data_IF_591697264421
#
_entry.id   IF_591697264421
#
_cell.length_a   1.000
_cell.length_b   1.000
_cell.length_c   1.000
_cell.angle_alpha   90.00
_cell.angle_beta   90.00
_cell.angle_gamma   90.00
#
_symmetry.space_group_name_H-M   'P 1'
#
loop_
_entity.id
_entity.type
_entity.pdbx_description
1 polymer ?
#
# COMPACT_ATOMS: atom_id res chain seq x y z
N UNK A 1 -7.30 19.23 -9.31
CA UNK A 1 -7.88 17.78 -9.42
C UNK A 1 -8.82 17.44 -9.04
N UNK A 2 -10.11 16.92 -9.40
CA UNK A 2 -12.07 16.70 -9.37
C UNK A 2 -11.77 15.75 -7.51
N UNK A 3 -13.18 15.91 -7.00
CA UNK A 3 -13.42 14.89 -6.17
C UNK A 3 -13.39 12.88 -6.91
N UNK A 4 -12.23 12.54 -6.57
CA UNK A 4 -11.93 11.21 -6.91
C UNK A 4 -12.05 9.98 -5.80
N UNK A 5 -12.55 10.36 -4.60
CA UNK A 5 -12.96 9.14 -3.76
C UNK A 5 -12.51 9.22 -2.11
N UNK A 6 -11.25 10.58 -2.36
CA UNK A 6 -10.84 10.80 -1.39
C UNK A 6 -11.39 11.89 -0.50
N UNK A 7 -12.41 12.59 -1.25
CA UNK A 7 -12.92 13.72 -0.80
C UNK A 7 -12.53 15.34 -1.32
N UNK A 8 -13.00 16.33 -1.17
CA UNK A 8 -12.22 16.77 -1.86
C UNK A 8 -11.02 18.05 -1.11
N UNK A 9 -10.96 18.69 -1.94
CA UNK A 9 -9.62 19.66 -1.27
C UNK A 9 -8.15 19.33 -2.64
N UNK A 10 -7.17 19.85 -2.37
CA UNK A 10 -6.13 20.03 -2.82
C UNK A 10 -5.06 18.87 -2.27
N UNK A 11 -5.03 17.59 -3.15
CA UNK A 11 -4.61 16.75 -2.86
C UNK A 11 -2.82 16.87 -3.49
N UNK A 12 -1.59 16.51 -2.58
CA UNK A 12 -0.22 16.44 -3.10
C UNK A 12 0.18 14.77 -3.45
N UNK A 13 0.42 14.47 -4.74
CA UNK A 13 0.93 13.27 -4.96
C UNK A 13 2.30 13.06 -4.40
N UNK A 14 2.77 11.84 -3.62
CA UNK A 14 3.74 11.83 -2.92
C UNK A 14 4.80 10.85 -3.73
N UNK A 15 3.79 9.27 -4.33
CA UNK A 15 4.61 8.25 -4.92
C UNK A 15 3.50 7.44 -5.65
N UNK A 16 4.06 6.44 -6.72
CA UNK A 16 3.51 6.26 -7.45
C UNK A 16 4.16 4.58 -7.61
N UNK A 17 3.67 3.79 -7.70
CA UNK A 17 4.28 2.22 -7.52
C UNK A 17 3.79 1.17 -8.49
N UNK A 18 4.32 0.83 -9.40
CA UNK A 18 3.87 -0.63 -10.09
C UNK A 18 4.36 -1.63 -9.68
N UNK A 19 2.88 -2.25 -9.11
CA UNK A 19 3.33 -3.80 -8.57
C UNK A 19 3.72 -4.59 -9.60
N UNK A 20 4.38 -4.37 -10.78
CA UNK A 20 4.58 -5.26 -11.73
C UNK A 20 6.70 -5.38 -11.49
N UNK A 21 6.74 -3.95 -10.76
CA UNK A 21 8.60 -3.63 -10.99
C UNK A 21 8.54 -4.11 -9.23
N UNK A 22 10.04 -4.22 -9.04
CA UNK A 22 10.47 -4.54 -8.10
C UNK A 22 11.14 -2.96 -7.09
N UNK A 23 11.00 -1.56 -7.84
CA UNK A 23 11.39 -0.49 -7.63
C UNK A 23 11.25 -0.20 -6.09
N UNK A 24 9.66 -0.17 -5.55
CA UNK A 24 9.19 0.03 -4.58
C UNK A 24 8.79 -1.25 -3.57
N UNK A 25 9.35 -2.60 -4.08
CA UNK A 25 9.37 -3.35 -2.89
C UNK A 25 9.29 -2.86 -1.48
N UNK A 26 9.31 -3.51 -0.41
CA UNK A 26 8.99 -3.46 0.78
C UNK A 26 10.41 -3.26 1.56
N UNK A 27 11.39 -3.55 0.89
CA UNK A 27 12.70 -3.55 1.44
C UNK A 27 13.87 -2.61 0.90
N UNK A 28 13.11 -1.63 -0.35
CA UNK A 28 13.46 -1.06 -0.81
C UNK A 28 13.99 0.56 -0.25
N UNK A 29 15.36 0.84 -0.29
CA UNK A 29 16.28 1.94 0.19
C UNK A 29 14.97 3.23 0.40
N UNK A 30 14.15 3.42 -0.73
CA UNK A 30 13.38 4.70 -1.40
C UNK A 30 12.51 4.46 -0.21
N UNK A 31 11.87 3.62 0.43
CA UNK A 31 11.21 3.74 1.84
C UNK A 31 11.73 4.75 3.03
N UNK A 32 13.16 4.36 2.99
CA UNK A 32 14.24 5.20 4.11
C UNK A 32 14.80 6.51 4.13
N UNK A 33 15.09 6.41 2.22
CA UNK A 33 15.92 7.38 2.00
C UNK A 33 15.27 8.73 1.39
N UNK A 34 15.97 9.91 1.81
CA UNK A 34 15.50 11.27 0.77
C UNK A 34 15.67 11.42 -0.71
N UNK A 35 16.20 10.59 -1.11
CA UNK A 35 16.01 10.37 -2.69
C UNK A 35 14.80 10.39 -3.32
N UNK A 36 14.64 11.31 -4.85
CA UNK A 36 13.82 11.36 -5.61
C UNK A 36 13.66 10.16 -7.07
N UNK A 37 12.69 9.76 -7.46
CA UNK A 37 12.68 8.58 -8.18
C UNK A 37 11.60 9.03 -9.25
N UNK A 38 12.31 9.05 -10.69
CA UNK A 38 11.55 9.84 -11.65
C UNK A 38 10.26 10.85 -11.68
N UNK A 39 11.19 12.08 -11.28
CA UNK A 39 10.60 13.00 -11.31
C UNK A 39 9.41 13.67 -12.22
N UNK A 40 9.52 13.18 -13.58
CA UNK A 40 8.73 13.20 -14.48
C UNK A 40 7.35 12.54 -14.43
N UNK A 41 7.52 11.35 -13.68
CA UNK A 41 6.03 11.05 -13.28
C UNK A 41 5.54 11.34 -12.93
N UNK A 42 5.95 12.39 -11.72
CA UNK A 42 5.56 13.30 -11.03
C UNK A 42 3.83 14.21 -11.82
N UNK A 43 4.49 14.46 -13.09
CA UNK A 43 3.60 15.76 -14.05
C UNK A 43 2.32 15.31 -14.19
N UNK A 44 2.15 14.12 -14.46
CA UNK A 44 0.79 13.13 -14.92
C UNK A 44 -0.01 13.44 -13.79
N UNK A 45 -1.51 12.68 -13.92
CA UNK A 45 -2.04 12.15 -13.20
C UNK A 45 -1.72 10.52 -12.86
N UNK A 46 -3.24 10.30 -12.65
CA UNK A 46 -3.21 8.74 -12.23
C UNK A 46 -2.55 7.34 -13.65
N UNK A 47 -1.71 7.87 -14.07
CA UNK A 47 -1.05 6.82 -15.48
C UNK A 47 -0.25 5.94 -14.32
N UNK A 48 0.39 4.67 -15.68
CA UNK A 48 1.20 3.83 -15.34
C UNK A 48 2.81 4.43 -14.88
N UNK A 49 3.23 5.03 -14.58
CA UNK A 49 4.60 5.71 -14.22
C UNK A 49 4.71 5.69 -13.09
N UNK A 50 5.77 4.97 -12.73
CA UNK A 50 6.50 4.86 -11.24
C UNK A 50 7.35 6.39 -10.97
N UNK A 51 7.41 6.83 -9.83
CA UNK A 51 7.61 8.53 -8.99
C UNK A 51 7.63 8.07 -7.57
N UNK A 52 8.75 8.55 -7.03
CA UNK A 52 8.83 8.95 -5.81
C UNK A 52 9.06 10.58 -5.59
N UNK A 53 8.30 11.64 -5.71
CA UNK A 53 8.24 13.01 -5.05
C UNK A 53 9.06 13.72 -3.55
N UNK A 54 9.65 14.38 -4.04
CA UNK A 54 10.03 15.29 -2.52
C UNK A 54 9.21 15.45 -1.67
N UNK A 55 7.97 15.63 -1.68
CA UNK A 55 6.61 15.55 -1.24
C UNK A 55 6.51 14.58 -0.49
N UNK A 56 7.46 12.97 -0.47
CA UNK A 56 7.49 12.20 0.46
C UNK A 56 7.91 12.07 1.71
N UNK A 57 8.79 13.36 1.92
CA UNK A 57 9.52 13.40 3.17
C UNK A 57 9.47 14.83 3.71
N UNK A 58 9.00 16.00 2.43
CA UNK A 58 8.46 17.62 2.88
C UNK A 58 7.76 17.68 3.46
N UNK A 59 6.65 17.29 3.26
CA UNK A 59 4.95 17.47 3.83
C UNK A 59 4.17 16.76 4.62
N UNK A 60 4.17 17.80 5.11
CA UNK A 60 3.19 17.25 6.85
C UNK A 60 1.59 17.39 6.15
N UNK A 61 1.22 16.39 6.74
CA UNK A 61 -0.29 16.12 6.56
C UNK A 61 -1.23 15.57 7.70
N UNK A 62 -2.39 15.04 7.21
CA UNK A 62 -2.97 15.47 8.18
C UNK A 62 -4.27 13.80 7.65
N UNK A 63 -3.98 13.80 6.55
CA UNK A 63 -4.76 12.73 5.85
C UNK A 63 -3.71 11.94 4.73
N UNK A 64 -4.16 11.06 4.41
CA UNK A 64 -2.92 10.02 3.20
C UNK A 64 -4.48 9.37 2.60
N UNK A 65 -4.64 9.55 0.93
CA UNK A 65 -5.34 9.04 0.24
C UNK A 65 -4.77 8.17 -0.98
N UNK A 66 -5.01 6.73 -0.64
CA UNK A 66 -4.67 5.47 -1.47
C UNK A 66 -5.34 4.88 -2.43
N UNK A 67 -4.86 5.00 -3.75
CA UNK A 67 -5.09 5.18 -4.68
C UNK A 67 -4.80 3.64 -5.27
N UNK A 68 -5.90 2.34 -5.53
CA UNK A 68 -5.08 1.64 -6.67
C UNK A 68 -5.73 1.29 -8.15
N UNK A 69 -5.04 1.86 -9.05
CA UNK A 69 -5.69 1.20 -11.12
C UNK A 69 -5.73 -0.57 -10.70
N UNK A 70 -6.75 -1.37 -11.20
CA UNK A 70 -6.42 -2.22 -11.95
C UNK A 70 -7.32 -2.31 -13.36
N UNK A 71 -6.84 -2.70 -14.85
CA UNK A 71 -7.13 -2.63 -15.44
C UNK A 71 -7.65 -0.89 -16.10
N UNK A 72 -8.81 -0.55 -16.31
CA UNK A 72 -9.62 0.57 -16.41
C UNK A 72 -10.17 1.37 -15.10
N UNK A 73 -10.13 0.37 -13.96
CA UNK A 73 -11.06 0.75 -12.94
C UNK A 73 -9.47 1.59 -11.58
N UNK A 74 -10.22 2.32 -11.34
CA UNK A 74 -8.88 2.65 -10.06
C UNK A 74 -10.14 3.55 -9.16
N UNK A 75 -9.69 2.87 -7.62
CA UNK A 75 -10.51 3.01 -6.53
C UNK A 75 -9.59 3.45 -5.53
N UNK A 76 -10.28 3.92 -4.56
CA UNK A 76 -9.62 4.94 -3.36
C UNK A 76 -10.04 4.80 -1.98
N UNK A 77 -9.07 4.61 -0.92
CA UNK A 77 -9.49 5.15 0.13
C UNK A 77 -8.72 6.01 1.17
N UNK A 78 -9.76 6.60 1.70
CA UNK A 78 -8.74 7.44 2.60
C UNK A 78 -8.38 7.04 4.05
N UNK A 79 -7.30 7.83 4.82
CA UNK A 79 -6.62 7.36 6.01
C UNK A 79 -6.52 8.84 6.60
N UNK A 80 -7.09 8.81 8.00
CA UNK A 80 -7.07 9.96 8.98
C UNK A 80 -5.68 9.43 9.59
N UNK A 81 -5.02 10.21 9.53
CA UNK A 81 -3.11 10.04 10.38
C UNK A 81 -2.62 11.32 9.79
N UNK A 82 -2.56 11.94 11.37
CA UNK A 82 -1.42 12.84 11.14
C UNK A 82 0.20 13.16 11.33
N UNK A 83 0.74 13.53 10.45
CA UNK A 83 2.29 12.98 10.26
C UNK A 83 3.13 14.49 9.58
N UNK A 84 4.44 14.59 10.25
CA UNK A 84 5.24 15.36 9.50
C UNK A 84 5.79 14.71 7.82
N UNK A 85 5.55 13.91 7.48
CA UNK A 85 6.06 13.73 6.22
C UNK A 85 5.82 11.95 5.79
N UNK A 86 5.70 11.17 5.05
CA UNK A 86 5.52 9.57 4.69
C UNK A 86 6.87 9.03 5.35
N UNK A 87 7.61 9.63 4.93
CA UNK A 87 9.17 9.54 5.19
C UNK A 87 9.24 9.28 6.79
N UNK A 88 8.78 10.31 7.77
CA UNK A 88 8.68 10.04 9.03
C UNK A 88 8.18 8.91 9.92
N UNK A 89 6.48 8.96 8.82
CA UNK A 89 5.97 7.80 9.44
C UNK A 89 6.69 6.08 8.57
N UNK A 90 7.02 5.96 8.08
CA UNK A 90 7.08 5.05 7.50
C UNK A 90 9.00 4.25 7.96
N UNK A 91 10.07 5.06 7.51
CA UNK A 91 11.44 5.13 7.59
C UNK A 91 11.98 4.11 8.61
N UNK A 92 11.28 4.36 9.98
CA UNK A 92 12.17 3.83 10.97
C UNK A 92 11.61 2.20 10.89
N UNK A 93 10.98 1.83 10.62
CA UNK A 93 10.11 0.88 10.09
C UNK A 93 9.78 -0.07 11.26
N UNK A 94 8.72 1.08 12.05
CA UNK A 94 8.00 0.52 13.14
C UNK A 94 6.65 0.77 12.86
N UNK A 95 6.19 -0.54 13.07
CA UNK A 95 4.71 -0.85 13.01
C UNK A 95 3.88 0.22 13.89
N UNK A 96 2.69 1.10 12.78
CA UNK A 96 1.83 1.58 13.68
C UNK A 96 0.31 1.11 12.83
N UNK A 97 -0.44 0.74 14.03
CA UNK A 97 -1.89 0.61 13.17
C UNK A 97 -2.71 1.65 12.79
N UNK A 98 -3.40 1.20 11.52
CA UNK A 98 -4.71 1.81 11.27
C UNK A 98 -6.20 1.35 11.90
N UNK A 99 -7.67 1.78 11.58
CA UNK A 99 -8.74 1.40 12.10
C UNK A 99 -9.74 1.10 11.02
N UNK A 100 -9.18 0.69 9.51
CA UNK A 100 -9.85 0.46 8.34
C UNK A 100 -10.82 -0.10 8.36
N UNK A 101 -10.12 -1.33 8.75
CA UNK A 101 -11.02 -3.03 8.60
C UNK A 101 -10.33 -3.16 7.57
N UNK A 102 -11.31 -4.65 7.19
CA UNK A 102 -10.67 -5.44 6.18
C UNK A 102 -11.78 -5.22 4.94
N UNK A 103 -12.69 -4.34 4.98
CA UNK A 103 -13.58 -4.04 3.63
C UNK A 103 -13.35 -3.15 3.16
N UNK A 104 -12.33 -2.61 3.77
CA UNK A 104 -12.02 -0.91 2.90
C UNK A 104 -10.60 -1.77 2.39
N UNK A 105 -9.85 -2.30 3.07
CA UNK A 105 -9.23 -2.82 2.60
C UNK A 105 -9.11 -3.10 0.64
N UNK A 106 -9.96 -3.97 1.26
CA UNK A 106 -10.61 -5.18 0.03
C UNK A 106 -10.98 -3.63 -1.06
N UNK A 107 -11.41 -3.06 -0.89
CA UNK A 107 -12.20 -1.85 -1.77
C UNK A 107 -11.61 -1.69 -2.99
N UNK A 108 -9.87 -1.17 -2.56
CA UNK A 108 -9.21 -0.94 -3.25
C UNK A 108 -9.22 -1.82 -4.17
N UNK A 109 -9.54 -3.10 -4.65
CA UNK A 109 -9.16 -4.08 -5.79
C UNK A 109 -10.43 -4.33 -6.08
N UNK A 110 -11.75 -4.31 -5.57
CA UNK A 110 -12.67 -4.56 -5.95
C UNK A 110 -13.76 -6.15 -5.60
N UNK A 111 -14.07 -6.61 -6.31
CA UNK A 111 -15.02 -8.04 -6.00
C UNK A 111 -13.96 -8.95 -6.03
N UNK A 112 -12.63 -8.81 -6.76
CA UNK A 112 -11.86 -9.95 -7.03
C UNK A 112 -10.83 -10.15 -5.92
N UNK A 113 -11.06 -8.86 -4.66
CA UNK A 113 -10.31 -9.47 -3.44
C UNK A 113 -10.26 -10.37 -2.98
N UNK A 114 -9.34 -10.91 -2.02
CA UNK A 114 -9.06 -12.02 -1.47
C UNK A 114 -7.85 -11.47 -0.39
N UNK A 115 -8.76 -11.85 0.94
CA UNK A 115 -7.66 -12.31 2.24
C UNK A 115 -7.90 -13.55 2.52
N UNK A 116 -6.47 -13.77 3.75
CA UNK A 116 -7.28 -14.86 4.82
C UNK A 116 -8.20 -14.69 5.65
N UNK A 117 -9.20 -15.39 6.46
CA UNK A 117 -9.99 -14.55 7.17
C UNK A 117 -9.48 -14.30 8.74
N UNK A 118 -8.88 -14.22 9.08
CA UNK A 118 -8.32 -14.24 10.68
C UNK A 118 -7.58 -12.96 10.88
N UNK A 119 -6.02 -13.28 10.90
CA UNK A 119 -5.34 -11.64 11.55
C UNK A 119 -5.28 -10.55 10.05
N UNK A 120 -5.86 -9.62 11.38
CA UNK A 120 -6.33 -8.43 10.70
C UNK A 120 -4.57 -7.45 10.54
N UNK A 121 -3.61 -7.32 10.62
CA UNK A 121 -2.60 -6.15 11.22
C UNK A 121 -2.35 -5.27 9.82
N UNK A 122 -3.16 -4.26 9.93
CA UNK A 122 -3.21 -3.13 9.32
C UNK A 122 -2.48 -1.91 9.55
N UNK A 123 -2.35 -1.42 8.73
CA UNK A 123 -1.59 -0.03 8.95
C UNK A 123 0.03 0.19 8.25
N UNK A 124 0.51 1.19 9.12
CA UNK A 124 2.29 1.13 8.27
C UNK A 124 3.18 -0.03 8.84
N UNK A 125 3.41 -0.44 7.93
CA UNK A 125 5.07 -1.26 8.63
C UNK A 125 4.38 -2.64 8.47
N UNK A 126 3.45 -3.23 8.60
CA UNK A 126 2.56 -4.35 9.02
C UNK A 126 3.19 -5.62 8.19
N UNK A 127 3.90 -6.18 8.89
CA UNK A 127 4.68 -7.59 8.82
C UNK A 127 4.10 -8.53 9.64
N UNK A 128 4.00 -10.24 8.95
CA UNK A 128 3.77 -10.53 9.80
C UNK A 128 5.03 -11.65 10.19
N UNK A 129 5.00 -12.01 11.34
CA UNK A 129 5.87 -12.19 12.70
C UNK A 129 6.77 -13.06 12.36
N UNK A 130 6.74 -14.35 11.41
CA UNK A 130 7.63 -15.23 10.75
C UNK A 130 8.28 -14.65 9.93
N UNK A 131 9.39 -15.02 9.92
CA UNK A 131 10.66 -14.78 8.40
C UNK A 131 10.02 -15.03 7.37
N UNK A 132 9.58 -14.10 6.28
CA UNK A 132 9.49 -14.53 4.89
C UNK A 132 8.02 -14.66 4.88
N UNK A 133 6.93 -14.06 6.12
CA UNK A 133 5.69 -13.68 5.92
C UNK A 133 5.12 -12.61 5.21
N UNK A 134 3.69 -12.21 5.26
CA UNK A 134 3.78 -10.72 3.85
C UNK A 134 4.03 -9.77 4.68
N UNK A 135 4.54 -8.93 4.27
CA UNK A 135 4.74 -7.44 4.89
C UNK A 135 4.19 -6.24 3.72
N UNK A 136 3.80 -5.39 4.63
CA UNK A 136 3.44 -4.13 3.36
C UNK A 136 3.79 -2.84 4.70
N UNK A 137 4.47 -1.77 3.43
CA UNK A 137 4.51 -0.93 3.96
C UNK A 137 3.17 0.08 4.80
N UNK A 138 2.40 0.15 3.92
CA UNK A 138 1.26 0.65 4.00
C UNK A 138 -0.04 -0.38 3.71
N UNK A 139 -0.52 -1.04 4.51
CA UNK A 139 -1.43 -2.14 3.78
C UNK A 139 -2.13 -2.74 5.10
N UNK A 140 -2.89 -4.13 4.78
CA UNK A 140 -3.35 -5.05 5.61
C UNK A 140 -2.42 -6.60 5.54
N UNK A 141 -2.28 -7.56 6.20
CA UNK A 141 -1.60 -8.37 6.26
C UNK A 141 -2.13 -9.21 6.86
N UNK A 142 -2.65 -10.36 6.34
CA UNK A 142 -3.87 -11.95 7.04
C UNK A 142 -3.55 -13.06 6.96
N UNK A 143 -3.60 -13.85 7.42
CA UNK A 143 -3.50 -15.32 8.01
C UNK A 143 -4.90 -16.29 8.26
N UNK A 144 -5.00 -17.55 8.44
CA UNK A 144 -5.88 -18.46 8.81
C UNK A 144 -5.73 -18.44 10.43
N UNK A 145 -4.32 -18.06 11.12
CA UNK A 145 -4.66 -18.30 12.69
C UNK A 145 -5.16 -17.36 13.22
N UNK A 146 -5.42 -17.31 14.62
CA UNK A 146 -5.45 -16.49 15.66
C UNK A 146 -4.57 -15.50 15.76
N UNK A 147 -3.38 -15.81 15.92
CA UNK A 147 -2.36 -14.83 15.72
C UNK A 147 -1.80 -14.25 14.45
N UNK A 148 -0.66 -13.00 14.31
CA UNK A 148 -0.14 -12.42 13.06
C UNK A 148 1.35 -13.37 12.42
N UNK A 149 1.36 -14.64 13.23
CA UNK A 149 2.70 -15.26 13.15
C UNK A 149 3.13 -15.63 11.63
N UNK A 150 2.00 -16.51 10.94
CA UNK A 150 2.25 -17.11 10.15
C UNK A 150 1.19 -16.08 8.31
N UNK A 151 1.47 -15.07 8.26
CA UNK A 151 1.00 -13.92 7.22
C UNK A 151 1.35 -14.56 5.52
N UNK A 152 -0.03 -14.54 5.18
CA UNK A 152 0.37 -15.58 4.04
C UNK A 152 -0.36 -14.41 2.39
N UNK A 153 -1.59 -13.88 3.01
CA UNK A 153 -2.44 -12.88 2.38
C UNK A 153 -2.10 -11.60 2.49
N UNK A 154 -1.53 -10.67 1.82
CA UNK A 154 -1.99 -8.83 1.75
C UNK A 154 -2.66 -8.10 0.62
N UNK A 155 -3.26 -6.77 1.03
CA UNK A 155 -3.54 -5.51 0.29
C UNK A 155 -2.33 -4.25 0.85
N UNK A 156 -1.91 -4.28 -0.25
CA UNK A 156 -1.35 -3.04 -0.08
C UNK A 156 0.05 -2.53 -0.67
N UNK A 157 0.70 -1.07 -0.66
CA UNK A 157 1.66 -0.60 -1.20
C UNK A 157 2.84 -0.65 -0.36
N UNK A 158 3.96 -1.07 -1.26
CA UNK A 158 5.52 -1.74 -0.80
C UNK A 158 5.35 -2.90 -0.39
N UNK A 159 4.92 -3.80 -0.58
CA UNK A 159 4.52 -5.45 -0.95
C UNK A 159 5.60 -6.26 -0.80
N UNK A 160 5.86 -7.31 0.26
CA UNK A 160 7.06 -8.41 0.14
C UNK A 160 6.36 -9.63 0.78
N UNK A 161 7.34 -10.50 0.48
CA UNK A 161 7.23 -11.49 1.74
C UNK A 161 8.58 -13.00 0.88
N UNK A 162 8.36 -13.90 1.50
CA UNK A 162 9.11 -14.92 1.02
C UNK A 162 8.61 -16.04 -0.33
N UNK A 163 7.18 -15.83 -0.75
CA UNK A 163 6.55 -16.73 -1.50
C UNK A 163 6.57 -15.86 -2.83
N UNK A 164 6.52 -14.66 -2.93
CA UNK A 164 5.57 -14.15 -4.23
C UNK A 164 6.72 -12.66 -4.46
N UNK A 165 7.83 -13.04 -4.71
CA UNK A 165 8.54 -11.62 -5.34
C UNK A 165 8.58 -11.09 -6.83
N UNK A 166 6.95 -10.12 -6.94
CA UNK A 166 7.36 -8.94 -7.66
C UNK A 166 6.01 -8.36 -7.56
N UNK A 167 5.39 -8.75 -6.69
CA UNK A 167 3.72 -7.71 -6.63
C UNK A 167 4.48 -7.12 -5.24
N UNK A 168 4.50 -5.37 -5.91
CA UNK A 168 5.17 -4.63 -4.93
C UNK A 168 3.71 -3.34 -4.50
N UNK A 169 2.88 -3.82 -5.35
CA UNK A 169 1.79 -2.89 -5.08
C UNK A 169 0.04 -3.83 -5.58
N UNK A 170 -0.66 -4.05 -4.75
CA UNK A 170 -2.07 -5.42 -5.24
C UNK A 170 -2.44 -5.58 -4.03
N UNK A 171 -2.98 -6.96 -4.12
CA UNK A 171 -3.23 -8.21 -3.56
C UNK A 171 -2.53 -8.92 -4.37
N UNK A 172 -2.30 -9.66 -2.87
CA UNK A 172 -1.66 -11.79 -2.82
C UNK A 172 -2.38 -12.14 -1.93
N UNK A 173 -3.05 -13.35 -2.18
CA UNK A 173 -3.80 -14.34 -1.00
C UNK A 173 -3.75 -15.56 -1.51
N UNK A 174 -3.04 -16.40 -0.91
CA UNK A 174 -2.87 -18.07 -0.67
C UNK A 174 -3.08 -18.53 0.78
N UNK A 175 -3.23 -19.73 0.41
CA UNK A 175 -3.07 -20.87 1.72
C UNK A 175 -4.97 -20.64 2.01
N UNK A 176 -6.04 -20.74 1.14
CA UNK A 176 -7.23 -20.52 2.04
C UNK A 176 -7.59 -19.49 2.22
N UNK A 177 -7.82 -18.38 1.31
CA UNK A 177 -8.18 -16.79 1.29
C UNK A 177 -9.81 -17.20 1.02
N UNK A 178 -10.46 -16.02 1.47
CA UNK A 178 -12.15 -15.62 1.37
C UNK A 178 -12.42 -15.74 -0.19
N UNK A 179 -11.28 -15.56 -0.62
CA UNK A 179 -12.16 -15.54 -2.56
C UNK A 179 -11.36 -16.27 -3.34
N UNK A 180 -11.10 -17.44 -2.79
CA UNK A 180 -9.58 -18.19 -3.46
C UNK A 180 -8.52 -17.56 -3.82
N UNK A 181 -7.68 -18.38 -4.46
CA UNK A 181 -6.31 -17.53 -4.17
C UNK A 181 -5.85 -16.43 -5.67
N UNK A 182 -5.39 -15.48 -4.82
CA UNK A 182 -5.43 -14.13 -6.03
C UNK A 182 -3.43 -13.62 -6.09
N UNK A 183 -3.59 -13.06 -7.46
CA UNK A 183 -2.17 -12.40 -7.56
C UNK A 183 -2.74 -11.32 -8.26
N UNK A 184 -2.94 -10.65 -7.69
CA UNK A 184 -3.27 -9.19 -8.49
C UNK A 184 -2.33 -8.21 -8.34
N UNK A 185 -1.81 -7.51 -9.27
CA UNK A 185 -1.04 -6.68 -9.57
C UNK A 185 -1.71 -5.13 -9.86
N UNK A 186 -1.61 -3.95 -9.41
CA UNK A 186 -2.05 -2.69 -8.99
C UNK A 186 -0.41 -1.91 -9.18
N UNK A 187 -1.42 -0.75 -10.15
CA UNK A 187 -0.83 0.65 -10.19
C UNK A 187 -1.12 1.72 -9.15
N UNK A 188 -0.43 1.64 -7.56
CA UNK A 188 -0.51 2.18 -7.14
C UNK A 188 -0.59 3.47 -6.51
N UNK A 189 -0.81 4.61 -6.07
CA UNK A 189 -1.37 6.01 -5.96
C UNK A 189 -1.18 6.41 -4.17
N UNK A 190 -0.07 6.94 -3.82
CA UNK A 190 0.04 7.75 -2.44
C UNK A 190 -0.41 9.51 -2.59
N UNK A 191 -1.60 9.77 -1.85
CA UNK A 191 -0.93 11.61 -1.96
C UNK A 191 -1.22 12.19 -0.52
N UNK A 192 -1.24 12.74 -0.16
CA UNK A 192 -1.38 13.24 1.01
C UNK A 192 -2.31 15.17 1.10
N UNK A 193 -2.42 15.00 2.44
CA UNK A 193 -3.56 16.31 3.04
C UNK A 193 -3.29 17.15 4.08
#
# INVERSE_FOLDING_TARGET
MGDFGCGDGGWTPVMKINGNKSTFHFDSHFWSDRNSFNLVGGKTGFDSQETKLPTYWITPFSKICLGMKIGSHIRFIDINKQAGSLHSLIADGKYRNTSLGRSTWKSLIGSEASLQLNCNREGFNAVGDKPGGARTRIGIAANQQHDCFTCNSQIGFGTGGSREGSNTCGNEATHSPDNGNKHIKAMGYILVQ
#
